data_IF_768851084245
#
_entry.id   IF_768851084245
#
_cell.length_a   1.000
_cell.length_b   1.000
_cell.length_c   1.000
_cell.angle_alpha   90.00
_cell.angle_beta   90.00
_cell.angle_gamma   90.00
#
_symmetry.space_group_name_H-M   'P 1'
#
loop_
_entity.id
_entity.type
_entity.pdbx_description
1 polymer ?
#
# COMPACT_ATOMS: atom_id res chain seq x y z
N UNK A 1 12.91 40.45 -0.82
CA UNK A 1 12.70 39.02 -0.35
C UNK A 1 11.48 38.73 -0.58
N UNK A 2 10.48 37.83 -1.26
CA UNK A 2 9.18 37.69 -0.85
C UNK A 2 9.40 36.52 0.51
N UNK A 3 8.44 36.76 1.21
CA UNK A 3 8.05 36.36 2.65
C UNK A 3 8.00 34.88 2.21
N UNK A 4 8.99 34.02 2.38
CA UNK A 4 8.75 32.70 2.22
C UNK A 4 8.05 31.86 3.18
N UNK A 5 7.53 32.52 4.28
CA UNK A 5 6.29 32.16 4.79
C UNK A 5 5.08 31.27 4.37
N UNK A 6 5.18 31.13 3.02
CA UNK A 6 3.78 31.29 3.05
C UNK A 6 4.09 30.02 1.70
N UNK A 7 4.89 29.36 1.42
CA UNK A 7 4.82 27.89 0.48
C UNK A 7 5.34 27.09 1.35
N UNK A 8 4.28 25.78 1.38
CA UNK A 8 4.75 24.67 2.00
C UNK A 8 4.96 23.54 0.38
N UNK A 9 6.51 22.74 0.63
CA UNK A 9 6.67 22.01 -0.39
C UNK A 9 5.47 20.59 0.19
N UNK A 10 5.05 20.20 -0.86
CA UNK A 10 4.45 18.81 -0.97
C UNK A 10 5.23 17.80 -1.68
N UNK A 11 5.49 16.95 -1.04
CA UNK A 11 5.98 15.07 -1.75
C UNK A 11 5.35 14.06 -1.65
N UNK A 12 5.20 13.05 -2.60
CA UNK A 12 4.48 11.91 -2.06
C UNK A 12 5.23 11.35 -1.41
N UNK A 13 5.22 10.21 -0.78
CA UNK A 13 5.65 9.24 0.79
C UNK A 13 6.84 8.27 -0.60
N UNK A 14 6.66 8.03 -1.79
CA UNK A 14 7.31 7.50 -2.37
C UNK A 14 8.25 8.51 -3.50
N UNK A 15 9.09 7.75 -4.10
CA UNK A 15 9.94 8.83 -5.74
C UNK A 15 9.35 9.07 -6.74
N UNK A 16 8.07 8.56 -7.09
CA UNK A 16 7.26 8.45 -7.97
C UNK A 16 5.88 8.70 -8.13
N UNK A 17 5.19 7.71 -7.95
CA UNK A 17 3.52 7.26 -8.47
C UNK A 17 3.09 5.70 -7.55
N UNK A 18 2.90 5.95 -6.68
CA UNK A 18 2.46 4.85 -4.91
C UNK A 18 2.53 3.70 -5.22
N UNK A 19 3.51 3.05 -6.29
CA UNK A 19 3.72 1.87 -6.32
C UNK A 19 4.67 1.17 -4.90
N UNK A 20 4.19 0.38 -4.11
CA UNK A 20 4.15 -0.08 -2.95
C UNK A 20 5.74 -0.59 -2.34
N UNK A 21 6.26 -0.85 -3.64
CA UNK A 21 7.88 -1.43 -3.15
C UNK A 21 8.88 0.03 -3.89
N UNK A 22 8.87 0.41 -3.89
CA UNK A 22 9.73 2.50 -4.44
C UNK A 22 10.25 2.12 -2.64
N UNK A 23 11.29 3.12 -2.50
CA UNK A 23 12.02 3.74 -1.33
C UNK A 23 10.98 4.59 -0.65
N UNK A 24 11.32 5.32 0.14
CA UNK A 24 10.87 6.47 0.98
C UNK A 24 11.73 7.41 -0.29
N UNK A 25 10.47 8.54 -0.67
CA UNK A 25 10.58 9.95 -1.42
C UNK A 25 12.19 10.51 -0.38
N UNK A 26 13.11 10.86 -1.75
CA UNK A 26 14.28 11.13 -1.61
C UNK A 26 14.44 12.53 -1.39
N UNK A 27 13.60 13.21 -1.45
CA UNK A 27 13.38 14.44 -1.32
C UNK A 27 13.02 15.47 -0.22
N UNK A 28 12.25 14.22 0.20
CA UNK A 28 11.41 14.64 1.99
C UNK A 28 12.70 14.77 2.81
N UNK A 29 12.76 15.87 3.26
CA UNK A 29 13.82 16.79 4.46
C UNK A 29 14.99 17.61 3.79
N UNK A 30 14.96 17.26 2.13
CA UNK A 30 15.76 17.84 1.33
C UNK A 30 15.80 19.20 0.97
N UNK A 31 14.57 20.25 1.56
CA UNK A 31 14.54 21.28 1.54
C UNK A 31 14.39 22.33 2.79
N UNK A 32 16.19 23.17 3.60
CA UNK A 32 16.27 23.69 4.58
C UNK A 32 15.68 24.58 4.50
N UNK A 33 15.09 24.86 5.92
CA UNK A 33 14.11 26.54 6.19
C UNK A 33 12.90 26.48 5.21
N UNK A 34 12.19 25.12 4.43
CA UNK A 34 10.72 25.11 4.04
C UNK A 34 10.34 24.08 4.80
N UNK A 35 8.90 24.43 5.20
CA UNK A 35 8.13 23.30 5.38
C UNK A 35 7.44 22.06 4.32
N UNK A 36 8.12 21.28 4.70
CA UNK A 36 7.51 20.22 4.29
C UNK A 36 5.75 19.40 4.44
N UNK A 37 5.15 18.62 3.76
CA UNK A 37 4.21 17.52 3.74
C UNK A 37 4.29 16.67 3.02
N UNK A 38 4.21 15.66 3.37
CA UNK A 38 4.11 14.19 3.19
C UNK A 38 2.58 13.52 2.17
N UNK A 39 2.81 13.28 0.97
CA UNK A 39 1.38 12.92 0.43
C UNK A 39 1.59 11.08 0.41
N UNK A 40 -0.11 11.01 1.04
CA UNK A 40 -0.18 9.45 1.06
C UNK A 40 -1.33 8.93 -0.14
N UNK A 41 -1.39 7.73 -0.26
CA UNK A 41 -2.41 7.78 -1.52
C UNK A 41 -3.43 6.36 -0.44
N UNK A 42 -4.71 7.06 -0.50
CA UNK A 42 -4.97 6.12 0.89
C UNK A 42 -6.27 5.97 -0.13
N UNK A 43 -6.43 6.00 -1.35
CA UNK A 43 -7.29 5.87 -2.31
C UNK A 43 -6.82 4.45 -2.97
N UNK A 44 -5.51 4.00 -2.62
CA UNK A 44 -5.17 2.77 -3.54
C UNK A 44 -5.30 2.53 -5.11
N UNK A 45 -5.01 4.19 -5.82
CA UNK A 45 -4.70 3.41 -7.16
C UNK A 45 -4.20 2.71 -8.05
N UNK A 46 -2.81 2.32 -7.29
CA UNK A 46 -1.90 1.25 -7.79
C UNK A 46 -1.82 -0.36 -6.63
N UNK A 47 -3.19 -0.25 -6.20
CA UNK A 47 -3.73 -1.07 -4.93
C UNK A 47 -4.66 -1.79 -4.89
N UNK A 48 -5.52 -1.48 -5.80
CA UNK A 48 -6.97 -2.07 -6.03
C UNK A 48 -8.16 -1.20 -6.13
N UNK A 49 -7.41 0.24 -5.74
CA UNK A 49 -9.28 1.75 -6.01
C UNK A 49 -9.63 1.27 -5.32
N UNK A 50 -10.00 0.94 -3.80
CA UNK A 50 -10.90 0.23 -2.59
C UNK A 50 -11.61 -0.49 -3.10
N UNK A 51 -11.69 -1.27 -4.74
CA UNK A 51 -12.85 -2.59 -4.57
C UNK A 51 -12.05 -3.52 -4.23
N UNK A 52 -10.76 -3.68 -3.73
CA UNK A 52 -10.09 -4.60 -3.54
C UNK A 52 -8.81 -4.71 -1.83
N UNK A 53 -9.52 -5.17 -0.54
CA UNK A 53 -8.52 -5.03 0.46
C UNK A 53 -7.19 -4.38 0.16
N UNK A 54 -6.29 -3.34 0.36
CA UNK A 54 -4.83 -3.29 0.55
C UNK A 54 -5.37 -2.96 1.85
N UNK A 55 -5.38 -3.24 2.82
CA UNK A 55 -5.14 -2.93 4.43
C UNK A 55 -4.04 -3.18 5.20
N UNK A 56 -3.32 -1.89 5.14
CA UNK A 56 -1.62 -1.87 5.53
C UNK A 56 -1.45 -0.82 6.40
N UNK A 57 -1.75 -0.71 8.31
CA UNK A 57 -1.28 0.01 8.75
C UNK A 57 0.60 -0.36 8.80
N UNK A 58 1.11 -1.33 8.67
CA UNK A 58 3.06 -1.53 8.30
C UNK A 58 3.27 -0.21 7.49
N UNK A 59 2.76 -0.64 6.51
CA UNK A 59 3.14 0.48 4.86
C UNK A 59 2.89 2.15 5.41
N UNK A 60 1.78 2.26 5.96
CA UNK A 60 1.58 3.61 6.37
C UNK A 60 2.30 3.92 7.47
N UNK A 61 2.65 3.44 8.54
CA UNK A 61 3.39 3.68 10.19
C UNK A 61 4.89 3.73 9.56
N UNK A 62 5.28 2.93 8.33
CA UNK A 62 6.60 2.89 8.16
C UNK A 62 7.34 4.45 7.18
N UNK A 63 5.95 5.16 6.77
CA UNK A 63 6.31 5.75 5.50
C UNK A 63 5.98 7.02 6.60
N UNK A 64 5.31 7.40 7.29
CA UNK A 64 5.01 7.90 8.12
C UNK A 64 6.10 8.83 9.33
N UNK A 65 6.56 7.35 10.05
CA UNK A 65 7.56 7.64 10.69
C UNK A 65 9.56 8.13 10.41
N UNK A 66 9.52 7.41 9.01
CA UNK A 66 10.48 7.78 8.02
C UNK A 66 10.46 9.52 7.90
N UNK A 67 9.02 10.36 7.55
CA UNK A 67 9.16 11.51 7.61
C UNK A 67 9.30 12.27 8.76
N UNK A 68 8.70 11.90 10.10
CA UNK A 68 9.02 12.68 11.27
C UNK A 68 10.43 12.63 11.33
N UNK A 69 11.62 11.53 11.03
CA UNK A 69 13.14 12.14 10.97
C UNK A 69 13.33 13.20 10.91
N UNK A 70 12.40 14.15 9.89
CA UNK A 70 12.96 15.34 9.64
C UNK A 70 12.21 16.39 9.97
N UNK A 71 12.61 17.40 10.72
CA UNK A 71 12.11 18.58 11.45
C UNK A 71 11.52 19.68 10.67
N UNK A 72 11.39 19.53 9.34
CA UNK A 72 11.20 20.10 8.30
C UNK A 72 9.75 19.57 7.82
N UNK A 73 9.33 18.50 7.59
CA UNK A 73 8.11 17.80 7.66
C UNK A 73 7.28 18.46 8.60
N UNK A 74 5.91 18.98 8.37
CA UNK A 74 5.26 19.72 9.30
C UNK A 74 3.74 18.79 9.55
N UNK A 75 3.46 17.75 8.21
CA UNK A 75 2.51 16.81 8.25
C UNK A 75 2.22 16.01 7.53
N UNK A 76 0.68 15.74 6.92
CA UNK A 76 1.13 15.13 5.64
C UNK A 76 -0.53 15.44 5.05
N UNK A 77 -0.40 14.95 3.57
CA UNK A 77 -1.90 14.93 3.13
C UNK A 77 -2.72 13.49 2.73
N UNK A 78 -3.42 13.04 2.51
CA UNK A 78 -3.96 11.70 2.15
C UNK A 78 -5.11 12.33 1.12
N UNK A 79 -4.72 11.27 -0.05
CA UNK A 79 -5.39 11.16 -1.10
C UNK A 79 -6.85 9.98 -0.57
N UNK A 80 -8.13 10.66 -0.45
CA UNK A 80 -9.24 9.60 0.11
C UNK A 80 -9.85 8.65 -1.09
N UNK A 81 -10.23 9.07 -2.18
CA UNK A 81 -10.74 8.72 -3.65
C UNK A 81 -9.98 9.21 -4.89
N UNK A 82 -10.05 8.27 -5.45
CA UNK A 82 -9.38 7.96 -6.89
C UNK A 82 -10.94 7.74 -8.13
N UNK A 83 -11.30 8.50 -8.22
CA UNK A 83 -12.19 8.38 -9.35
C UNK A 83 -13.85 7.82 -9.22
N UNK A 84 -14.20 8.07 -7.71
CA UNK A 84 -15.56 7.31 -7.32
C UNK A 84 -15.03 5.91 -6.26
N UNK A 85 -14.20 5.82 -6.04
CA UNK A 85 -13.66 5.08 -5.21
C UNK A 85 -12.96 5.39 -3.71
N UNK A 86 -14.23 5.60 -3.17
CA UNK A 86 -13.50 6.36 -1.74
C UNK A 86 -13.13 5.17 -0.89
N UNK A 87 -11.72 5.29 -0.09
CA UNK A 87 -11.59 4.27 1.63
C UNK A 87 -12.32 3.90 2.32
N UNK A 88 -13.72 5.24 2.49
CA UNK A 88 -13.79 5.01 3.95
C UNK A 88 -14.94 4.32 4.75
N UNK A 89 -15.82 3.47 4.03
CA UNK A 89 -16.82 2.67 4.04
C UNK A 89 -15.97 0.87 3.66
N UNK A 90 -14.71 0.91 3.25
CA UNK A 90 -13.96 -0.10 2.83
C UNK A 90 -13.71 -0.65 3.73
N UNK A 91 -12.80 -1.85 3.85
CA UNK A 91 -11.51 -2.05 4.87
C UNK A 91 -10.26 -1.10 4.86
N UNK A 92 -10.01 -0.64 3.55
CA UNK A 92 -8.65 -0.17 3.83
C UNK A 92 -8.92 1.44 4.38
N UNK A 93 -9.86 1.75 4.90
CA UNK A 93 -9.80 2.97 5.56
C UNK A 93 -8.97 2.97 6.94
N UNK A 94 -8.34 1.81 7.36
CA UNK A 94 -7.22 1.50 8.10
C UNK A 94 -6.47 2.24 7.84
N UNK A 95 -5.94 2.44 6.53
CA UNK A 95 -5.16 2.96 6.43
C UNK A 95 -5.03 4.92 6.10
N UNK A 96 -5.78 5.39 5.78
CA UNK A 96 -6.78 6.86 6.63
C UNK A 96 -6.68 6.59 8.18
N UNK A 97 -6.85 5.70 8.71
CA UNK A 97 -7.18 5.42 10.58
C UNK A 97 -6.00 5.57 10.82
N UNK A 98 -5.11 4.86 10.52
CA UNK A 98 -3.19 4.84 10.35
C UNK A 98 -2.77 5.91 10.55
N UNK A 99 -2.99 6.42 9.65
CA UNK A 99 -2.37 8.35 9.43
C UNK A 99 -2.88 9.18 10.61
N UNK A 100 -4.35 8.81 10.57
CA UNK A 100 -4.86 9.86 11.70
C UNK A 100 -4.04 9.73 13.42
N UNK A 101 -4.12 7.99 13.70
CA UNK A 101 -3.84 7.73 14.65
C UNK A 101 -1.98 8.33 14.99
N UNK A 102 -1.33 8.20 13.99
CA UNK A 102 0.22 8.66 14.39
C UNK A 102 0.29 9.71 14.38
N UNK A 103 -0.51 10.99 13.90
CA UNK A 103 -0.93 12.00 14.11
C UNK A 103 -1.05 12.68 15.33
N UNK A 104 -1.74 12.05 15.75
CA UNK A 104 -1.95 12.05 17.51
C UNK A 104 -0.86 11.34 18.08
N UNK A 105 -0.42 10.22 18.02
CA UNK A 105 0.46 9.61 19.13
C UNK A 105 1.35 9.16 17.92
N UNK A 106 2.35 9.13 17.76
CA UNK A 106 3.96 8.55 16.59
C UNK A 106 4.59 7.69 17.41
N UNK A 107 4.47 7.46 18.95
CA UNK A 107 4.86 6.24 19.25
C UNK A 107 4.47 4.93 19.13
N UNK A 108 2.51 5.31 18.41
CA UNK A 108 1.64 3.86 17.88
C UNK A 108 2.77 3.06 16.89
N UNK A 109 2.66 1.44 17.32
CA UNK A 109 2.79 0.73 16.47
C UNK A 109 1.54 0.26 15.71
N UNK A 110 1.65 -0.10 14.41
CA UNK A 110 1.00 -0.92 13.59
C UNK A 110 0.23 -1.80 14.08
N UNK A 111 0.53 -2.69 14.72
CA UNK A 111 0.14 -3.58 15.29
C UNK A 111 -0.95 -3.11 16.40
N UNK A 112 -0.70 -2.36 17.52
CA UNK A 112 -1.53 -1.87 18.07
C UNK A 112 -2.67 -0.70 17.47
N UNK A 113 -2.37 -0.07 16.24
CA UNK A 113 -3.60 0.42 15.39
C UNK A 113 -4.13 -0.20 14.45
N UNK A 114 -4.01 -1.31 13.89
CA UNK A 114 -4.30 -2.63 13.85
C UNK A 114 -5.76 -3.44 14.74
N UNK A 115 -5.24 -3.54 16.12
CA UNK A 115 -6.05 -4.05 17.27
C UNK A 115 -7.19 -3.26 17.25
N UNK A 116 -6.89 -1.69 17.69
CA UNK A 116 -7.82 -1.11 18.17
C UNK A 116 -8.63 -0.51 16.69
N UNK A 117 -8.37 -0.89 15.33
CA UNK A 117 -9.19 0.17 14.21
C UNK A 117 -10.27 -1.52 14.33
N UNK A 118 -9.35 -2.54 14.44
CA UNK A 118 -10.52 -4.11 13.97
C UNK A 118 -11.52 -4.18 14.87
N UNK A 119 -10.81 -3.63 16.48
CA UNK A 119 -11.79 -3.45 17.43
C UNK A 119 -13.11 -2.28 17.91
N UNK A 120 -12.79 -1.35 17.06
CA UNK A 120 -13.32 -0.38 16.77
C UNK A 120 -14.39 -0.61 15.81
N UNK A 121 -14.16 -0.98 14.48
CA UNK A 121 -14.97 -1.26 13.51
C UNK A 121 -15.75 -2.35 13.74
N UNK A 122 -15.34 -3.62 13.90
CA UNK A 122 -15.81 -4.93 13.99
C UNK A 122 -16.41 -5.71 15.91
N UNK A 123 -15.75 -4.43 16.45
CA UNK A 123 -15.83 -5.20 17.78
C UNK A 123 -14.89 -6.35 18.20
N UNK A 124 -14.90 -6.43 19.98
CA UNK A 124 -13.67 -7.14 20.20
C UNK A 124 -13.87 -8.59 19.33
N UNK A 125 -15.26 -9.15 19.57
CA UNK A 125 -15.14 -10.56 19.51
C UNK A 125 -14.66 -10.97 18.08
N UNK A 126 -15.03 -10.14 17.08
CA UNK A 126 -14.98 -10.28 14.91
C UNK A 126 -13.35 -9.82 14.97
N UNK A 127 -12.75 -8.77 15.96
CA UNK A 127 -11.36 -8.26 15.66
C UNK A 127 -10.10 -9.39 15.50
N UNK A 128 -9.99 -10.05 16.29
CA UNK A 128 -9.24 -10.94 15.64
C UNK A 128 -9.21 -12.00 14.49
N UNK A 129 -10.87 -11.60 13.85
CA UNK A 129 -10.62 -12.56 12.27
C UNK A 129 -10.49 -11.29 11.31
N UNK A 130 -11.28 -10.76 11.38
CA UNK A 130 -10.96 -9.32 10.70
C UNK A 130 -9.35 -9.09 10.50
N UNK A 131 -8.67 -9.03 11.42
CA UNK A 131 -7.36 -8.95 11.53
C UNK A 131 -6.99 -10.18 10.50
N UNK A 132 -6.96 -11.07 10.99
CA UNK A 132 -6.32 -12.55 10.37
C UNK A 132 -6.88 -12.22 8.66
N UNK A 133 -7.84 -12.01 8.33
CA UNK A 133 -8.81 -11.56 6.74
C UNK A 133 -7.47 -10.69 6.39
N UNK A 134 -7.82 -9.50 6.72
CA UNK A 134 -7.27 -8.36 6.16
C UNK A 134 -6.01 -8.22 6.16
N UNK A 135 -5.10 -8.53 7.42
CA UNK A 135 -3.48 -8.01 7.49
C UNK A 135 -2.67 -8.50 6.35
N UNK A 136 -2.87 -9.84 5.75
CA UNK A 136 -2.46 -10.42 4.74
C UNK A 136 -2.73 -9.66 3.49
N UNK A 137 -3.45 -8.72 3.35
CA UNK A 137 -3.82 -8.49 1.96
C UNK A 137 -2.96 -7.22 1.17
N UNK A 138 -1.96 -6.50 2.17
CA UNK A 138 -0.95 -5.98 1.34
C UNK A 138 -0.09 -6.83 0.26
N UNK A 139 0.70 -8.10 1.24
CA UNK A 139 1.20 -8.79 0.51
C UNK A 139 0.63 -9.74 -0.66
N UNK A 140 -0.70 -10.28 -0.77
CA UNK A 140 -1.60 -10.92 -1.36
C UNK A 140 -1.75 -9.42 -2.52
N UNK A 141 -2.00 -8.19 -2.65
CA UNK A 141 -1.99 -7.57 -3.56
C UNK A 141 -0.99 -7.16 -4.31
N UNK A 142 0.35 -6.99 -3.61
CA UNK A 142 1.81 -6.98 -3.83
C UNK A 142 1.94 -8.38 -5.25
N UNK A 143 1.78 -9.43 -4.64
CA UNK A 143 1.69 -10.32 -5.68
C UNK A 143 0.96 -10.72 -6.22
N UNK A 144 -0.48 -10.02 -6.32
CA UNK A 144 -1.40 -10.07 -7.74
C UNK A 144 -0.83 -8.47 -8.77
N UNK A 145 -0.93 -7.84 -8.34
CA UNK A 145 -0.57 -6.97 -9.26
C UNK A 145 0.57 -5.85 -9.61
N UNK A 146 1.64 -7.20 -9.63
CA UNK A 146 3.09 -6.73 -9.64
C UNK A 146 3.82 -8.17 -10.18
N UNK A 147 4.54 -8.17 -11.30
CA UNK A 147 5.33 -8.82 -11.11
C UNK A 147 6.79 -8.80 -10.72
N UNK A 148 7.10 -9.86 -9.43
CA UNK A 148 8.27 -9.78 -8.70
C UNK A 148 8.46 -8.55 -8.59
N UNK A 149 8.13 -7.37 -7.78
CA UNK A 149 8.04 -6.77 -7.61
C UNK A 149 8.09 -5.25 -8.29
N UNK A 150 7.79 -5.35 -9.45
CA UNK A 150 8.32 -4.61 -11.38
C UNK A 150 6.36 -4.26 -11.29
N UNK A 151 6.31 -2.96 -11.54
CA UNK A 151 4.90 -2.58 -11.62
C UNK A 151 4.35 -2.88 -13.01
N UNK A 152 3.79 -3.52 -12.92
CA UNK A 152 3.19 -3.95 -14.72
C UNK A 152 1.44 -3.59 -14.90
N UNK A 153 0.39 -3.17 -14.06
CA UNK A 153 -0.78 -2.90 -14.31
C UNK A 153 -0.83 -1.30 -14.14
N UNK A 154 -2.68 -1.37 -15.18
CA UNK A 154 -2.83 -0.17 -14.91
C UNK A 154 -3.24 0.62 -14.14
N UNK A 155 -2.88 1.17 -13.06
CA UNK A 155 -4.04 1.69 -12.43
C UNK A 155 -4.63 1.20 -11.29
N UNK A 156 -4.12 0.02 -11.57
CA UNK A 156 -5.06 -1.50 -10.65
C UNK A 156 -5.94 -2.17 -11.54
N UNK A 157 -5.84 -2.03 -12.96
CA UNK A 157 -6.59 -2.84 -14.40
C UNK A 157 -5.08 -3.41 -14.51
N UNK A 158 -5.87 -4.84 -15.02
CA UNK A 158 -5.17 -5.37 -16.13
C UNK A 158 -4.47 -4.87 -17.38
N UNK A 159 -3.21 -4.87 -17.44
CA UNK A 159 -2.42 -4.07 -18.53
C UNK A 159 -2.69 -4.55 -20.00
N UNK A 160 -2.93 -3.85 -20.80
CA UNK A 160 -2.19 -4.47 -22.24
C UNK A 160 -0.80 -4.64 -22.50
N UNK A 161 -0.83 -5.50 -23.39
CA UNK A 161 0.62 -5.81 -23.71
C UNK A 161 1.60 -5.22 -23.48
N UNK A 162 1.17 -4.13 -24.29
CA UNK A 162 2.51 -2.84 -24.90
C UNK A 162 2.98 -1.75 -23.87
N UNK A 163 1.41 -1.80 -22.46
CA UNK A 163 1.83 -1.26 -21.43
C UNK A 163 2.10 -1.83 -20.52
N UNK A 164 2.32 -2.91 -19.97
CA UNK A 164 2.76 -4.41 -19.50
C UNK A 164 4.83 -3.78 -19.48
N UNK A 165 5.03 -4.43 -20.78
CA UNK A 165 6.09 -4.12 -21.55
C UNK A 165 6.90 -3.06 -21.20
N UNK A 166 6.34 -2.22 -21.67
CA UNK A 166 7.09 -0.97 -21.52
C UNK A 166 7.10 -0.47 -19.61
N UNK A 167 6.39 -1.19 -18.75
CA UNK A 167 6.22 -0.24 -17.87
C UNK A 167 7.74 -0.98 -17.07
N UNK A 168 7.72 -2.11 -17.28
CA UNK A 168 8.84 -2.95 -16.96
C UNK A 168 10.38 -2.38 -17.01
N UNK A 169 10.79 -1.43 -18.11
CA UNK A 169 11.30 -0.35 -18.02
C UNK A 169 11.40 1.05 -17.60
N UNK A 170 10.43 1.10 -18.16
CA UNK A 170 10.10 2.91 -17.67
C UNK A 170 9.73 2.96 -15.89
N UNK A 171 9.09 2.23 -15.54
CA UNK A 171 8.58 2.55 -14.40
C UNK A 171 9.87 1.53 -13.19
N UNK A 172 10.79 1.20 -14.09
CA UNK A 172 11.67 -0.42 -13.20
C UNK A 172 12.04 0.45 -11.86
N UNK A 173 11.98 -0.37 -10.62
CA UNK A 173 12.01 -0.24 -9.28
C UNK A 173 13.58 0.02 -9.50
N UNK A 174 14.50 -0.77 -10.38
CA UNK A 174 16.17 -0.67 -10.31
C UNK A 174 17.02 1.13 -10.57
N UNK A 175 15.86 1.67 -11.13
CA UNK A 175 16.19 2.86 -11.02
C UNK A 175 16.32 3.80 -9.64
N UNK A 176 15.27 2.94 -8.63
CA UNK A 176 14.96 3.74 -7.11
C UNK A 176 15.87 3.06 -6.26
N UNK A 177 16.07 1.93 -6.61
CA UNK A 177 16.99 0.84 -5.92
C UNK A 177 18.39 0.72 -6.33
N UNK A 178 19.21 1.77 -7.27
CA UNK A 178 20.35 1.73 -8.44
C UNK A 178 21.44 0.32 -7.13
N UNK A 179 21.66 0.31 -6.26
CA UNK A 179 22.90 -0.22 -5.11
C UNK A 179 22.13 -1.90 -4.89
N UNK A 180 20.87 -2.04 -5.30
CA UNK A 180 20.62 -3.44 -5.50
C UNK A 180 20.62 -4.58 -6.95
N UNK A 181 21.88 -4.86 -7.41
CA UNK A 181 21.95 -5.23 -8.69
C UNK A 181 20.63 -6.31 -9.10
N UNK A 182 20.08 -6.62 -7.87
CA UNK A 182 19.22 -8.10 -8.18
C UNK A 182 18.01 -7.31 -9.08
N UNK A 183 17.49 -6.44 -9.06
CA UNK A 183 16.71 -5.31 -9.90
C UNK A 183 17.05 -5.57 -11.09
N UNK A 184 18.15 -4.70 -11.49
CA UNK A 184 18.77 -4.38 -13.02
C UNK A 184 18.75 -5.79 -13.90
N UNK A 185 19.29 -6.61 -12.77
CA UNK A 185 19.36 -8.63 -13.96
C UNK A 185 17.88 -9.21 -13.73
N UNK A 186 16.89 -8.63 -12.51
CA UNK A 186 15.55 -8.84 -13.24
C UNK A 186 14.62 -8.03 -14.14
N UNK A 187 14.90 -6.99 -13.59
CA UNK A 187 14.47 -5.87 -14.97
C UNK A 187 14.75 -6.76 -16.62
N UNK A 188 15.94 -7.13 -16.52
CA UNK A 188 16.53 -7.71 -18.12
C UNK A 188 15.69 -8.68 -18.49
N UNK A 189 15.55 -9.64 -17.42
CA UNK A 189 15.05 -11.29 -17.04
C UNK A 189 13.34 -10.96 -17.58
N UNK A 190 12.77 -9.74 -17.05
CA UNK A 190 11.82 -9.61 -17.25
C UNK A 190 11.34 -8.63 -18.99
N UNK A 191 12.46 -8.36 -18.95
CA UNK A 191 11.98 -8.08 -20.99
C UNK A 191 12.63 -9.13 -21.40
N UNK A 192 13.12 -9.93 -21.37
CA UNK A 192 13.55 -11.20 -21.86
C UNK A 192 13.10 -12.50 -21.47
N UNK A 193 11.78 -12.66 -20.85
CA UNK A 193 11.57 -13.65 -20.09
C UNK A 193 12.20 -15.31 -20.39
N UNK A 194 12.66 -16.36 -19.36
CA UNK A 194 13.51 -17.70 -19.76
C UNK A 194 12.30 -18.14 -19.20
N UNK A 195 12.26 -19.54 -18.52
CA UNK A 195 11.83 -20.43 -18.41
C UNK A 195 11.53 -20.41 -16.69
N UNK A 196 13.17 -20.00 -16.17
CA UNK A 196 12.91 -19.48 -14.83
C UNK A 196 12.16 -18.57 -14.69
N UNK A 197 12.16 -17.78 -15.04
CA UNK A 197 11.54 -16.76 -14.87
C UNK A 197 9.84 -16.58 -15.04
N UNK A 198 9.43 -17.49 -15.73
CA UNK A 198 7.82 -18.06 -15.93
C UNK A 198 7.67 -19.11 -14.62
N UNK A 199 8.47 -19.46 -14.17
CA UNK A 199 8.26 -20.49 -13.01
C UNK A 199 7.93 -19.19 -11.81
N UNK A 200 8.77 -18.77 -11.61
CA UNK A 200 9.14 -17.68 -10.75
C UNK A 200 7.70 -16.35 -10.72
N UNK A 201 7.34 -16.19 -12.17
CA UNK A 201 5.95 -15.52 -12.31
C UNK A 201 4.89 -16.23 -11.86
N UNK A 202 4.78 -17.51 -11.98
CA UNK A 202 3.71 -18.54 -11.82
C UNK A 202 3.67 -18.81 -9.87
N UNK A 203 4.65 -18.96 -9.72
CA UNK A 203 4.77 -19.34 -7.69
C UNK A 203 4.86 -18.12 -7.25
N UNK A 204 4.44 -16.70 -7.51
CA UNK A 204 4.35 -15.47 -7.26
C UNK A 204 3.10 -15.39 -6.79
N UNK A 205 2.20 -15.74 -8.31
CA UNK A 205 0.39 -15.76 -8.74
C UNK A 205 -0.28 -17.04 -7.84
N UNK A 206 0.55 -18.40 -7.75
CA UNK A 206 0.31 -19.25 -6.84
C UNK A 206 -0.11 -19.12 -5.48
N UNK A 207 0.89 -18.29 -4.56
CA UNK A 207 1.45 -18.01 -3.47
C UNK A 207 0.36 -16.92 -2.80
N UNK A 208 0.03 -15.65 -4.37
CA UNK A 208 -1.27 -15.07 -3.78
C UNK A 208 -2.85 -15.92 -3.29
N UNK A 209 -3.39 -16.93 -4.92
CA UNK A 209 -3.74 -17.71 -4.67
C UNK A 209 -4.18 -18.39 -2.80
N UNK A 210 -3.12 -19.34 -2.66
CA UNK A 210 -2.76 -19.72 -1.55
C UNK A 210 -3.31 -18.98 -0.25
N UNK A 211 -2.92 -17.88 -0.30
CA UNK A 211 -2.80 -16.64 0.73
C UNK A 211 -4.37 -16.16 0.68
N UNK A 212 -5.35 -15.87 -0.20
CA UNK A 212 -6.36 -15.40 -0.41
C UNK A 212 -7.26 -16.61 -0.10
N UNK A 213 -7.32 -17.83 -0.18
CA UNK A 213 -7.97 -18.86 0.17
C UNK A 213 -8.11 -19.28 1.33
N UNK A 214 -6.77 -18.71 2.29
CA UNK A 214 -6.62 -18.80 3.23
C UNK A 214 -7.52 -17.54 4.16
N UNK A 215 -7.22 -16.41 3.55
CA UNK A 215 -8.17 -15.71 4.12
C UNK A 215 -9.72 -15.78 3.88
N UNK A 216 -10.02 -16.47 3.32
CA UNK A 216 -11.45 -16.64 2.86
C UNK A 216 -11.89 -18.00 3.83
N UNK A 217 -10.87 -18.49 3.99
CA UNK A 217 -11.13 -19.87 4.96
C UNK A 217 -11.18 -18.88 6.44
N UNK A 218 -10.48 -17.93 7.38
CA UNK A 218 -10.76 -17.70 8.11
C UNK A 218 -11.63 -16.68 8.35
N UNK A 219 -12.33 -16.12 7.08
CA UNK A 219 -13.62 -14.99 6.85
C UNK A 219 -14.73 -16.23 7.19
N UNK A 220 -15.02 -17.31 6.45
CA UNK A 220 -16.14 -18.43 7.31
C UNK A 220 -16.01 -18.59 8.83
N UNK A 221 -14.48 -18.61 9.36
CA UNK A 221 -15.03 -19.18 10.66
C UNK A 221 -14.92 -17.77 11.61
N UNK A 222 -14.91 -16.25 11.13
CA UNK A 222 -15.15 -15.51 11.97
C UNK A 222 -17.02 -15.32 11.69
N UNK A 223 -17.53 -15.84 10.11
CA UNK A 223 -19.20 -16.16 9.98
C UNK A 223 -19.55 -16.41 11.11
N UNK A 224 -18.88 -17.65 10.94
CA UNK A 224 -19.82 -19.25 12.17
C UNK A 224 -20.20 -18.60 13.40
N UNK A 225 -19.31 -17.73 13.82
CA UNK A 225 -19.18 -17.49 15.68
C UNK A 225 -20.28 -16.24 15.92
N UNK A 226 -21.39 -16.04 15.06
CA UNK A 226 -21.92 -15.13 15.18
C UNK A 226 -21.66 -13.75 14.90
N UNK A 227 -20.72 -13.61 15.16
CA UNK A 227 -19.97 -12.37 15.26
C UNK A 227 -19.71 -11.46 13.78
N UNK A 228 -20.04 -12.28 12.82
CA UNK A 228 -19.55 -11.68 11.12
C UNK A 228 -20.96 -11.89 10.11
N UNK A 229 -22.42 -12.71 11.08
CA UNK A 229 -23.27 -12.43 10.01
C UNK A 229 -23.43 -11.15 10.02
N UNK A 230 -23.60 -9.81 10.19
CA UNK A 230 -24.14 -8.94 9.39
C UNK A 230 -23.20 -7.59 8.59
N UNK A 231 -22.01 -8.62 8.28
CA UNK A 231 -20.73 -7.67 7.92
C UNK A 231 -20.38 -7.69 6.01
N UNK A 232 -21.21 -8.82 5.73
CA UNK A 232 -20.92 -9.01 4.27
C UNK A 232 -22.47 -9.17 3.34
N UNK A 233 -23.70 -8.94 3.97
CA UNK A 233 -24.92 -9.23 3.08
C UNK A 233 -24.95 -8.00 2.30
N UNK A 234 -24.39 -6.99 2.61
CA UNK A 234 -25.13 -5.48 2.27
C UNK A 234 -24.12 -4.85 1.12
N UNK A 235 -22.55 -5.09 1.24
CA UNK A 235 -21.86 -4.65 0.48
C UNK A 235 -20.57 -4.79 -0.45
N UNK A 236 -21.04 -6.33 -0.80
CA UNK A 236 -20.90 -6.95 -1.94
C UNK A 236 -21.70 -6.99 -3.30
#
# INVERSE_FOLDING_TARGET
MADAGNIIIQSKCVPHDWQPYYPNNPIIGVFPNNRQIIEFDCSSEFTGKNKIPFASAQYFTRRFKYGLQFPEVKGYIARLDHGGHDGFFTPNNINTYTLHRLSADSSLTSDEIWKDWAETKYGKKAAPYAIKVLYPSEVIIKKTLYHLEFWITNKSYLPTFSYGDGHISSRTIAKWKPNESKYKILEKKLNHPDAEIYEKLLAEKGEAIVMIQKALVNLREGKSTKSLSYLFSNHF
#
